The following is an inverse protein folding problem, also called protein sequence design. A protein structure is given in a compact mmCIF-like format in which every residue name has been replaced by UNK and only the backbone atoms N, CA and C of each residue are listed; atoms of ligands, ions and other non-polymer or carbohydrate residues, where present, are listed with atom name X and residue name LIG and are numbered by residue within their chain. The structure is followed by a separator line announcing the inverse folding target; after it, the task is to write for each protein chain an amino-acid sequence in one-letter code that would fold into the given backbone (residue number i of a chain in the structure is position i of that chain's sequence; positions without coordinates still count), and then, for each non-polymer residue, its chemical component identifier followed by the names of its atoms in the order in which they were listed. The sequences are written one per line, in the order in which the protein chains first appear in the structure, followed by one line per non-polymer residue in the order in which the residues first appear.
data_IF_665147733094
#
_entry.id   IF_665147733094
#
_cell.length_a   1.000
_cell.length_b   1.000
_cell.length_c   1.000
_cell.angle_alpha   90.00
_cell.angle_beta   90.00
_cell.angle_gamma   90.00
#
_symmetry.space_group_name_H-M   'P 1'
#
loop_
_entity.id
_entity.type
_entity.pdbx_description
1 polymer ?
#
# COMPACT_ATOMS: atom_id res chain seq x y z
N UNK A 1 -35.05 -15.64 -5.01
CA UNK A 1 -34.45 -14.46 -5.55
C UNK A 1 -32.91 -14.20 -4.79
N UNK A 2 -31.80 -14.50 -5.77
CA UNK A 2 -30.43 -15.13 -5.06
C UNK A 2 -29.90 -13.71 -5.92
N UNK A 3 -29.68 -13.08 -6.94
CA UNK A 3 -28.77 -12.03 -7.07
C UNK A 3 -29.89 -10.33 -7.61
N UNK A 4 -29.40 -9.28 -7.16
CA UNK A 4 -29.60 -8.33 -7.55
C UNK A 4 -28.17 -7.38 -8.70
N UNK A 5 -28.99 -6.87 -9.81
CA UNK A 5 -27.87 -6.45 -11.02
C UNK A 5 -28.10 -4.83 -10.76
N UNK A 6 -27.11 -3.83 -10.49
CA UNK A 6 -27.47 -2.94 -10.51
C UNK A 6 -26.91 -2.27 -12.02
N UNK A 7 -27.46 -1.46 -12.97
CA UNK A 7 -27.31 -2.15 -14.56
C UNK A 7 -27.60 -0.49 -15.07
N UNK A 8 -26.79 -0.11 -16.30
CA UNK A 8 -27.73 0.87 -17.43
C UNK A 8 -28.04 0.33 -18.39
N UNK A 9 -29.38 0.18 -18.93
CA UNK A 9 -29.84 -0.53 -20.23
C UNK A 9 -29.21 -2.04 -20.17
N UNK A 10 -28.79 -2.09 -21.19
CA UNK A 10 -27.88 -4.07 -20.73
C UNK A 10 -26.11 -3.75 -20.45
N UNK A 11 -25.82 -2.79 -19.81
CA UNK A 11 -24.58 -2.73 -19.10
C UNK A 11 -24.76 -2.60 -17.47
N UNK A 12 -24.68 -3.81 -17.23
CA UNK A 12 -24.43 -4.49 -15.56
C UNK A 12 -22.94 -3.72 -15.02
N UNK A 13 -23.02 -2.85 -14.36
CA UNK A 13 -22.31 -2.41 -13.08
C UNK A 13 -22.46 -2.67 -11.96
N UNK A 14 -22.66 -3.89 -11.23
CA UNK A 14 -22.70 -4.72 -10.01
C UNK A 14 -23.66 -5.35 -10.13
N UNK A 15 -23.36 -6.81 -9.77
CA UNK A 15 -24.26 -8.09 -9.23
C UNK A 15 -23.83 -8.06 -7.87
N UNK A 16 -24.93 -8.04 -7.04
CA UNK A 16 -25.08 -8.25 -5.60
C UNK A 16 -25.74 -10.00 -5.14
N UNK A 17 -24.62 -10.59 -4.75
CA UNK A 17 -25.38 -12.07 -4.62
C UNK A 17 -26.00 -12.69 -3.41
N UNK A 18 -27.02 -13.31 -3.08
CA UNK A 18 -26.98 -13.66 -1.57
C UNK A 18 -28.44 -14.20 -1.60
N UNK A 19 -28.74 -14.82 -0.06
CA UNK A 19 -30.31 -15.71 -0.45
C UNK A 19 -30.84 -15.38 1.03
N UNK A 20 -31.51 -14.01 1.22
CA UNK A 20 -31.63 -13.31 0.45
C UNK A 20 -30.24 -11.93 -0.03
N UNK A 21 -30.27 -11.79 -1.33
CA UNK A 21 -28.91 -10.77 -1.66
C UNK A 21 -29.46 -9.77 -0.61
N UNK A 22 -28.21 -8.90 -0.39
CA UNK A 22 -28.28 -7.16 0.38
C UNK A 22 -28.86 -6.39 -0.61
N UNK A 23 -29.65 -5.54 0.24
CA UNK A 23 -30.03 -4.66 -0.60
C UNK A 23 -29.48 -3.16 -0.67
N UNK A 24 -28.34 -2.99 -0.06
CA UNK A 24 -26.96 -2.15 -0.03
C UNK A 24 -25.98 -2.10 -0.71
N UNK A 25 -25.55 -1.63 -2.12
CA UNK A 25 -24.15 -2.07 -2.26
C UNK A 25 -23.43 -0.60 -3.14
N UNK A 26 -21.79 -0.79 -3.22
CA UNK A 26 -21.46 0.22 -2.96
C UNK A 26 -20.82 0.15 -5.26
N UNK A 27 -20.96 1.34 -5.83
CA UNK A 27 -20.87 1.16 -6.96
C UNK A 27 -19.17 1.69 -7.31
N UNK A 28 -18.04 1.09 -7.50
CA UNK A 28 -17.07 1.80 -7.87
C UNK A 28 -17.06 1.49 -9.39
N UNK A 29 -15.49 2.46 -9.70
CA UNK A 29 -15.35 2.45 -10.92
C UNK A 29 -15.94 3.22 -12.14
N UNK A 30 -16.94 4.10 -11.57
CA UNK A 30 -17.97 5.14 -12.31
C UNK A 30 -16.82 6.30 -12.48
N UNK A 31 -16.74 6.47 -13.96
CA UNK A 31 -16.29 7.86 -14.39
C UNK A 31 -16.72 8.98 -13.76
N UNK A 32 -15.37 10.05 -13.36
CA UNK A 32 -16.11 11.58 -12.85
C UNK A 32 -16.83 12.44 -13.82
N UNK A 33 -17.63 13.30 -13.38
CA UNK A 33 -18.06 14.27 -13.93
C UNK A 33 -19.23 13.99 -15.21
N UNK A 34 -19.69 12.39 -14.67
CA UNK A 34 -20.27 11.67 -15.93
C UNK A 34 -21.86 11.59 -15.55
N UNK A 35 -22.52 11.54 -16.13
CA UNK A 35 -24.14 11.71 -15.93
C UNK A 35 -24.15 9.85 -15.93
N UNK A 36 -24.83 9.22 -14.93
CA UNK A 36 -25.51 7.87 -15.33
C UNK A 36 -26.90 7.48 -14.94
N UNK A 37 -27.53 6.94 -15.43
CA UNK A 37 -29.30 6.38 -14.63
C UNK A 37 -29.14 5.19 -14.88
N UNK A 38 -29.32 4.46 -13.90
CA UNK A 38 -29.09 3.34 -12.94
C UNK A 38 -30.87 2.76 -12.72
N UNK A 39 -30.72 1.51 -13.29
CA UNK A 39 -32.10 0.74 -12.39
C UNK A 39 -31.20 -0.89 -11.74
N UNK A 40 -32.77 -1.38 -10.77
CA UNK A 40 -32.06 -2.64 -10.56
C UNK A 40 -33.47 -3.48 -10.76
N UNK A 41 -32.45 -4.98 -11.36
CA UNK A 41 -33.37 -6.31 -11.68
C UNK A 41 -32.74 -7.33 -10.62
N UNK A 42 -34.24 -7.74 -10.35
CA UNK A 42 -33.88 -8.77 -9.80
C UNK A 42 -34.23 -10.23 -10.12
N UNK A 43 -33.01 -11.46 -9.97
CA UNK A 43 -32.79 -12.56 -10.76
C UNK A 43 -33.21 -13.97 -9.34
N UNK A 44 -33.72 -15.09 -10.00
CA UNK A 44 -34.10 -15.87 -9.18
C UNK A 44 -32.96 -17.04 -10.00
N UNK A 45 -33.39 -17.98 -8.52
CA UNK A 45 -32.18 -19.18 -9.00
C UNK A 45 -32.15 -20.08 -10.53
N UNK A 46 -33.31 -20.02 -10.89
CA UNK A 46 -33.50 -20.33 -12.29
C UNK A 46 -33.07 -19.34 -13.23
N UNK A 47 -32.23 -17.89 -12.98
CA UNK A 47 -31.82 -17.29 -14.33
C UNK A 47 -33.06 -16.54 -14.39
N UNK A 48 -34.24 -15.78 -14.21
CA UNK A 48 -35.41 -15.08 -14.17
C UNK A 48 -35.44 -14.10 -13.84
N UNK A 49 -35.25 -13.12 -14.47
CA UNK A 49 -35.11 -11.98 -14.19
C UNK A 49 -36.98 -10.75 -13.66
N UNK A 50 -36.40 -9.93 -13.16
CA UNK A 50 -38.14 -8.96 -12.64
C UNK A 50 -37.37 -7.92 -13.68
N UNK A 51 -38.78 -7.27 -14.02
CA UNK A 51 -39.18 -5.60 -14.60
C UNK A 51 -37.67 -5.01 -13.85
N UNK A 52 -37.60 -4.10 -14.47
CA UNK A 52 -36.54 -3.20 -14.10
C UNK A 52 -37.21 -2.30 -13.07
N UNK A 53 -36.60 -1.88 -11.76
CA UNK A 53 -37.20 -0.99 -10.72
C UNK A 53 -37.13 0.45 -11.48
N UNK A 54 -37.57 1.31 -10.86
CA UNK A 54 -37.67 3.25 -11.41
C UNK A 54 -35.96 3.03 -11.66
N UNK A 55 -35.63 4.17 -12.37
CA UNK A 55 -34.80 4.41 -12.76
C UNK A 55 -33.95 5.86 -11.77
N UNK A 56 -33.05 5.68 -11.66
CA UNK A 56 -32.03 7.05 -11.18
C UNK A 56 -30.82 7.78 -12.04
N UNK A 57 -31.26 9.18 -12.02
CA UNK A 57 -30.14 9.61 -12.27
C UNK A 57 -29.99 10.37 -11.93
N UNK A 58 -27.96 10.53 -11.89
CA UNK A 58 -27.55 10.87 -11.19
C UNK A 58 -26.06 11.62 -11.74
N UNK A 59 -25.25 12.63 -11.75
CA UNK A 59 -24.18 12.79 -12.04
C UNK A 59 -22.84 12.44 -11.11
N UNK A 60 -22.08 11.82 -11.36
CA UNK A 60 -21.01 11.60 -10.51
C UNK A 60 -20.11 12.61 -10.22
N UNK A 61 -19.51 12.97 -9.35
CA UNK A 61 -18.40 14.62 -8.91
C UNK A 61 -17.71 14.52 -9.65
N UNK A 62 -17.21 16.01 -9.80
CA UNK A 62 -15.95 16.57 -10.86
C UNK A 62 -14.91 15.78 -10.71
N UNK A 63 -13.76 15.34 -11.83
CA UNK A 63 -13.35 14.91 -11.82
C UNK A 63 -12.02 15.67 -11.02
N UNK A 64 -11.43 15.41 -9.57
CA UNK A 64 -10.23 15.91 -9.17
C UNK A 64 -9.08 16.02 -10.16
N UNK A 65 -8.87 17.59 -10.29
CA UNK A 65 -7.46 17.95 -11.57
C UNK A 65 -6.56 17.31 -10.88
N UNK A 66 -5.50 16.87 -11.72
CA UNK A 66 -4.23 16.57 -11.37
C UNK A 66 -3.86 17.21 -11.08
N UNK A 67 -2.51 17.45 -10.32
CA UNK A 67 -1.35 17.86 -9.89
C UNK A 67 -1.29 19.14 -8.49
N UNK A 68 -2.07 18.30 -7.06
CA UNK A 68 -2.51 18.38 -6.15
C UNK A 68 -0.92 18.94 -5.33
N UNK A 69 -1.30 19.72 -4.58
CA UNK A 69 -0.26 20.47 -3.75
C UNK A 69 -0.24 20.27 -2.22
N UNK A 70 0.84 20.04 -0.91
CA UNK A 70 0.33 20.12 0.21
C UNK A 70 -0.27 21.64 0.34
N UNK A 71 -1.39 21.99 1.19
CA UNK A 71 -1.78 22.92 1.30
C UNK A 71 -1.92 23.37 3.16
N UNK A 72 -1.46 22.24 3.76
CA UNK A 72 -1.68 22.57 5.22
C UNK A 72 -1.35 20.90 5.50
N UNK A 73 -0.72 21.31 6.91
CA UNK A 73 -0.47 19.97 7.46
C UNK A 73 -1.10 20.64 8.94
N UNK A 74 -1.49 19.36 9.61
CA UNK A 74 -1.70 19.04 11.03
C UNK A 74 -1.57 17.95 11.59
N UNK A 75 -1.36 17.72 13.43
CA UNK A 75 -1.11 16.79 14.14
C UNK A 75 -2.30 15.93 14.40
N UNK A 76 -2.50 14.75 13.50
CA UNK A 76 -3.89 14.08 14.05
C UNK A 76 -3.25 13.29 15.81
N UNK A 77 -2.22 13.05 15.91
CA UNK A 77 -1.90 12.11 17.18
C UNK A 77 -0.33 12.49 17.56
N UNK A 78 -0.26 12.24 18.10
CA UNK A 78 1.43 11.95 18.99
C UNK A 78 1.34 10.68 19.79
N UNK A 79 2.76 10.41 20.53
CA UNK A 79 3.16 9.08 21.31
C UNK A 79 2.99 8.05 20.72
N UNK A 80 3.22 7.94 19.32
CA UNK A 80 3.39 7.16 18.64
C UNK A 80 5.35 6.02 18.68
N UNK A 81 5.21 4.83 18.62
CA UNK A 81 6.65 4.26 18.68
C UNK A 81 7.32 3.53 17.00
N UNK A 82 7.91 4.15 16.71
CA UNK A 82 7.61 4.10 14.94
C UNK A 82 6.76 3.49 14.21
N UNK A 83 5.54 4.46 14.14
CA UNK A 83 4.67 3.49 13.29
C UNK A 83 5.22 3.39 11.87
N UNK A 84 5.19 2.10 11.72
CA UNK A 84 5.93 1.69 10.19
C UNK A 84 4.92 1.34 9.31
N UNK A 85 3.51 1.26 9.15
CA UNK A 85 2.71 0.63 8.12
C UNK A 85 1.21 1.36 8.85
N UNK A 86 0.76 2.10 7.96
CA UNK A 86 -0.40 2.59 8.41
C UNK A 86 -1.95 2.02 6.68
N UNK A 87 -2.71 1.36 6.93
CA UNK A 87 -3.76 1.10 6.47
C UNK A 87 -5.10 1.74 6.45
N UNK A 88 -6.05 2.22 5.80
CA UNK A 88 -7.35 2.77 6.04
C UNK A 88 -8.40 1.79 5.74
N UNK A 89 -9.14 1.47 6.64
CA UNK A 89 -10.58 0.21 6.26
C UNK A 89 -10.93 0.67 5.25
N UNK A 90 -11.92 0.13 5.19
CA UNK A 90 -12.90 -0.22 3.87
C UNK A 90 -13.96 1.16 3.87
N UNK A 91 -14.01 1.29 4.70
CA UNK A 91 -15.31 2.35 5.39
C UNK A 91 -14.96 3.73 5.28
N UNK A 92 -13.51 4.27 5.27
CA UNK A 92 -12.65 5.37 5.12
C UNK A 92 -12.65 6.26 6.68
N UNK A 93 -13.33 5.65 7.62
CA UNK A 93 -13.74 6.35 8.69
C UNK A 93 -12.53 5.90 9.98
N UNK A 94 -11.61 4.58 9.78
CA UNK A 94 -10.23 4.66 10.66
C UNK A 94 -9.51 3.79 10.11
N UNK A 95 -8.22 3.93 10.77
CA UNK A 95 -7.15 2.85 10.02
C UNK A 95 -6.61 2.29 11.09
N UNK A 96 -5.84 1.06 10.70
CA UNK A 96 -4.81 -0.10 11.40
C UNK A 96 -3.03 1.02 11.08
N UNK A 97 -2.50 1.04 12.83
CA UNK A 97 -1.11 1.20 12.58
C UNK A 97 -0.49 0.02 13.21
N UNK A 98 0.69 -0.15 12.20
CA UNK A 98 1.65 -0.58 13.18
C UNK A 98 2.61 -0.01 13.51
N UNK A 99 3.02 -0.75 15.01
CA UNK A 99 4.05 0.10 15.10
C UNK A 99 5.62 -1.29 15.56
N UNK A 100 6.40 -1.20 15.16
CA UNK A 100 7.36 -1.88 14.72
C UNK A 100 7.87 -2.62 15.85
N UNK A 101 8.46 -2.27 16.36
CA UNK A 101 9.30 -2.94 17.64
C UNK A 101 8.43 -3.44 18.84
N UNK A 102 7.18 -2.71 19.02
CA UNK A 102 6.33 -3.28 20.17
C UNK A 102 5.72 -4.10 19.41
N UNK A 103 5.28 -4.59 18.46
CA UNK A 103 4.51 -5.27 17.89
C UNK A 103 2.96 -5.10 17.54
N UNK A 104 2.41 -3.85 18.19
CA UNK A 104 0.88 -3.76 18.10
C UNK A 104 0.69 -2.92 16.82
N UNK A 105 -0.77 -3.16 17.12
CA UNK A 105 -1.41 -2.88 16.05
C UNK A 105 -2.96 -1.76 16.92
N UNK A 106 -2.66 -0.42 15.87
CA UNK A 106 -3.31 0.35 16.49
C UNK A 106 -4.47 0.41 15.63
N UNK A 107 -6.00 0.44 15.86
CA UNK A 107 -6.92 1.48 15.62
C UNK A 107 -6.73 3.17 15.90
N UNK A 108 -7.00 3.71 14.49
CA UNK A 108 -6.39 5.40 14.84
C UNK A 108 -7.86 5.99 13.79
N UNK A 109 -8.08 6.91 14.63
CA UNK A 109 -8.93 7.84 14.04
C UNK A 109 -8.99 8.92 13.64
N UNK A 110 -9.75 10.03 13.10
CA UNK A 110 -9.04 10.79 12.40
C UNK A 110 -9.50 12.20 13.19
N UNK A 111 -9.61 12.01 14.57
CA UNK A 111 -9.97 12.89 15.82
C UNK A 111 -8.36 12.74 16.72
N UNK A 112 -7.85 12.03 16.17
CA UNK A 112 -6.58 11.55 17.05
C UNK A 112 -6.64 10.74 18.05
N UNK A 113 -7.84 9.88 18.33
CA UNK A 113 -7.98 8.49 18.85
C UNK A 113 -7.26 7.34 18.60
N UNK A 114 -6.73 6.74 19.79
CA UNK A 114 -5.77 5.45 19.34
C UNK A 114 -6.52 4.26 20.23
N UNK A 115 -6.88 3.30 19.34
CA UNK A 115 -6.79 2.05 20.69
C UNK A 115 -6.07 1.14 19.48
N UNK A 116 -5.65 0.47 20.77
CA UNK A 116 -4.56 -0.91 21.00
C UNK A 116 -5.67 -2.06 20.57
N UNK A 117 -5.61 -2.76 19.21
CA UNK A 117 -6.61 -3.73 19.04
C UNK A 117 -5.95 -5.14 19.01
N UNK A 118 -4.77 -5.49 18.84
CA UNK A 118 -4.35 -6.43 19.45
C UNK A 118 -2.49 -6.11 19.14
N UNK A 119 -1.64 -7.43 19.36
CA UNK A 119 -0.20 -7.64 18.44
C UNK A 119 0.01 -8.47 17.85
N UNK A 120 0.90 -8.57 16.78
CA UNK A 120 1.19 -9.88 16.11
C UNK A 120 2.16 -11.16 16.75
N UNK A 121 1.72 -12.13 16.90
CA UNK A 121 2.28 -13.61 17.80
C UNK A 121 3.71 -13.31 16.92
N UNK A 122 4.53 -14.16 17.44
CA UNK A 122 6.58 -14.47 16.93
C UNK A 122 6.83 -13.47 16.06
N UNK A 123 6.46 -12.20 16.09
CA UNK A 123 7.26 -10.91 15.85
C UNK A 123 8.51 -10.38 16.58
N UNK A 124 9.34 -10.37 15.98
CA UNK A 124 10.68 -10.03 16.78
C UNK A 124 11.58 -8.79 16.36
N UNK A 125 12.62 -8.37 16.64
CA UNK A 125 13.25 -6.97 16.50
C UNK A 125 14.21 -7.75 15.28
N UNK A 126 14.93 -6.69 14.63
CA UNK A 126 16.56 -7.48 14.29
C UNK A 126 17.77 -6.73 14.51
N UNK A 127 17.31 -5.52 15.72
CA UNK A 127 17.82 -4.56 16.04
C UNK A 127 18.42 -3.74 15.09
N UNK A 128 17.50 -3.41 13.81
CA UNK A 128 17.67 -3.01 12.67
C UNK A 128 16.18 -1.83 12.68
N UNK A 129 15.74 -2.54 11.05
CA UNK A 129 14.57 -2.98 10.43
C UNK A 129 13.53 -3.27 10.21
N UNK A 130 13.98 -4.61 10.85
CA UNK A 130 12.85 -5.66 11.32
C UNK A 130 11.86 -5.59 12.28
N UNK A 131 10.73 -5.79 12.58
CA UNK A 131 9.89 -5.99 12.91
C UNK A 131 8.36 -5.93 12.61
N UNK A 132 7.68 -5.76 13.21
CA UNK A 132 6.21 -5.47 12.62
C UNK A 132 6.24 -4.42 11.76
N UNK A 133 6.17 -4.62 10.52
CA UNK A 133 6.20 -3.97 9.28
C UNK A 133 4.59 -3.56 8.48
N UNK A 134 4.41 -3.77 7.21
CA UNK A 134 3.27 -3.26 6.98
C UNK A 134 1.89 -4.18 7.30
N UNK A 135 1.10 -3.40 7.28
CA UNK A 135 -0.08 -3.74 7.08
C UNK A 135 -0.94 -3.73 5.47
N UNK A 136 -2.06 -4.51 5.31
CA UNK A 136 -3.07 -4.38 4.12
C UNK A 136 -4.73 -4.62 4.80
N UNK A 137 -5.31 -3.93 4.51
CA UNK A 137 -7.03 -4.83 4.71
C UNK A 137 -7.42 -5.41 3.22
N UNK A 138 -7.78 -6.54 4.32
CA UNK A 138 -8.60 -7.37 3.10
C UNK A 138 -9.78 -6.29 1.90
N UNK A 139 -9.72 -6.47 0.53
CA UNK A 139 -10.47 -5.18 0.08
C UNK A 139 -12.25 -5.74 0.50
N UNK A 140 -12.03 -7.39 0.69
CA UNK A 140 -12.99 -7.71 0.70
C UNK A 140 -13.99 -8.21 2.68
N UNK A 141 -13.30 -6.88 3.49
CA UNK A 141 -12.97 -7.11 4.66
C UNK A 141 -14.60 -7.30 5.38
N UNK A 142 -15.37 -6.12 4.59
CA UNK A 142 -16.89 -6.54 5.53
C UNK A 142 -17.12 -8.31 5.03
N UNK A 143 -17.17 -8.33 4.52
CA UNK A 143 -17.61 -9.78 4.58
C UNK A 143 -16.42 -11.46 5.29
N UNK A 144 -15.08 -11.07 4.92
CA UNK A 144 -13.68 -11.89 5.66
C UNK A 144 -13.58 -11.65 6.86
N UNK A 145 -13.44 -10.16 7.04
CA UNK A 145 -12.70 -9.79 8.12
C UNK A 145 -10.78 -9.55 8.30
N UNK A 146 -10.38 -9.90 7.10
CA UNK A 146 -9.28 -10.41 7.04
C UNK A 146 -8.44 -8.89 7.00
N UNK A 147 -6.99 -9.09 7.35
CA UNK A 147 -5.87 -8.22 7.83
C UNK A 147 -5.03 -8.81 7.50
N UNK A 148 -4.00 -8.33 6.79
CA UNK A 148 -2.55 -8.57 6.48
C UNK A 148 -1.28 -8.25 6.69
N UNK A 149 -0.61 -8.83 7.67
CA UNK A 149 0.83 -7.97 8.34
C UNK A 149 2.12 -9.07 7.39
N UNK A 150 3.16 -7.94 6.96
CA UNK A 150 4.51 -8.37 7.43
C UNK A 150 5.33 -8.23 8.48
N UNK A 151 5.52 -9.25 8.70
CA UNK A 151 6.27 -9.21 9.92
C UNK A 151 8.16 -10.27 9.91
N UNK A 152 8.90 -9.52 11.13
CA UNK A 152 9.85 -10.55 10.99
C UNK A 152 9.75 -11.54 12.46
N UNK A 153 9.98 -12.60 11.92
CA UNK A 153 10.15 -13.80 12.98
C UNK A 153 11.08 -14.12 13.01
N UNK A 154 11.61 -15.64 14.28
CA UNK A 154 13.13 -16.23 14.10
C UNK A 154 13.78 -16.30 13.54
N UNK A 155 12.53 -16.96 12.03
CA UNK A 155 13.15 -17.97 10.88
C UNK A 155 13.23 -17.22 10.53
N UNK A 156 12.65 -15.94 9.89
CA UNK A 156 12.91 -14.78 8.76
C UNK A 156 11.62 -14.21 8.49
N UNK A 157 11.33 -13.19 7.44
CA UNK A 157 10.34 -12.52 7.49
C UNK A 157 8.96 -13.50 6.92
N UNK A 158 7.87 -12.76 7.21
CA UNK A 158 6.75 -13.54 6.75
C UNK A 158 5.13 -12.48 6.53
N UNK A 159 5.12 -12.88 6.14
CA UNK A 159 3.41 -12.53 5.20
C UNK A 159 2.09 -13.37 6.18
N UNK A 160 2.08 -12.74 7.32
CA UNK A 160 0.56 -13.65 8.12
C UNK A 160 -0.33 -12.65 7.76
N UNK A 161 -1.50 -13.56 7.81
CA UNK A 161 -3.28 -12.95 7.99
C UNK A 161 -4.18 -13.15 8.88
N UNK A 162 -4.94 -12.33 9.71
CA UNK A 162 -5.33 -12.48 10.69
C UNK A 162 -6.85 -11.55 10.42
N UNK A 163 -8.04 -12.18 11.68
CA UNK A 163 -9.00 -11.86 11.54
C UNK A 163 -9.44 -10.79 12.43
N UNK A 164 -9.76 -9.14 11.94
CA UNK A 164 -10.23 -8.01 13.02
C UNK A 164 -11.23 -8.23 12.74
N UNK A 165 -12.32 -7.88 13.86
CA UNK A 165 -13.59 -7.86 13.61
C UNK A 165 -14.39 -6.27 14.03
N UNK A 166 -13.17 -4.87 13.93
CA UNK A 166 -13.63 -4.20 14.24
C UNK A 166 -13.14 -3.94 15.59
N UNK A 167 -12.68 -4.56 16.45
CA UNK A 167 -12.16 -4.31 17.93
C UNK A 167 -11.05 -5.05 18.28
N UNK A 168 -10.87 -6.21 17.88
CA UNK A 168 -9.73 -7.39 18.06
C UNK A 168 -9.07 -7.67 17.23
N UNK A 169 -8.11 -8.42 17.05
CA UNK A 169 -7.24 -9.16 16.20
C UNK A 169 -7.28 -10.52 16.56
N UNK A 170 -7.63 -11.45 16.00
CA UNK A 170 -7.12 -13.45 16.17
C UNK A 170 -7.45 -14.12 15.47
N UNK A 171 -6.62 -15.32 15.36
CA UNK A 171 -6.80 -16.29 14.60
C UNK A 171 -5.49 -16.27 13.47
N UNK A 172 -4.48 -15.70 14.05
CA UNK A 172 -3.10 -15.98 13.45
C UNK A 172 -2.75 -16.61 12.51
N UNK A 173 -2.72 -16.49 11.22
CA UNK A 173 -2.14 -17.76 10.02
C UNK A 173 -1.07 -17.17 9.32
N UNK A 174 0.38 -17.80 8.96
CA UNK A 174 1.39 -17.99 8.64
C UNK A 174 0.58 -17.80 7.03
N UNK A 175 1.08 -16.86 6.25
CA UNK A 175 0.44 -17.24 4.42
C UNK A 175 1.83 -17.44 3.92
N UNK A 176 2.80 -16.78 4.06
CA UNK A 176 4.27 -17.15 3.35
C UNK A 176 5.36 -16.57 4.30
N UNK A 177 6.03 -17.70 4.17
CA UNK A 177 7.48 -17.41 4.75
C UNK A 177 8.53 -18.37 4.30
N UNK A 178 9.72 -18.24 4.87
CA UNK A 178 11.15 -18.62 4.05
C UNK A 178 11.73 -17.10 3.43
N UNK A 179 11.06 -16.25 3.53
CA UNK A 179 12.22 -14.55 3.04
C UNK A 179 13.00 -14.39 4.26
N UNK A 180 14.28 -14.56 3.81
CA UNK A 180 14.87 -14.51 4.48
C UNK A 180 15.35 -13.12 5.16
N UNK A 181 15.60 -12.84 6.81
CA UNK A 181 15.54 -11.50 7.57
C UNK A 181 16.96 -11.39 7.61
N UNK A 182 17.19 -9.73 7.93
CA UNK A 182 18.77 -9.71 8.09
C UNK A 182 18.17 -8.11 9.29
N UNK A 183 19.31 -7.72 10.05
CA UNK A 183 19.44 -6.36 10.41
C UNK A 183 18.80 -4.98 9.98
N UNK A 184 19.26 -5.12 8.65
CA UNK A 184 18.22 -4.45 7.36
C UNK A 184 17.98 -4.98 6.07
N UNK A 185 17.12 -4.35 5.35
CA UNK A 185 16.73 -4.54 3.87
C UNK A 185 15.74 -5.68 3.84
N UNK A 186 14.76 -5.78 4.77
CA UNK A 186 13.96 -6.58 4.87
C UNK A 186 12.12 -6.13 4.16
N UNK A 187 12.42 -5.04 3.46
CA UNK A 187 11.07 -4.62 2.81
C UNK A 187 9.58 -4.11 3.57
N UNK A 188 9.19 -4.84 3.43
CA UNK A 188 7.70 -5.05 4.15
C UNK A 188 6.77 -4.65 3.90
N UNK A 189 6.52 -3.94 2.79
CA UNK A 189 5.44 -3.15 2.20
C UNK A 189 4.41 -4.24 1.82
N UNK A 190 3.37 -3.85 2.04
CA UNK A 190 2.27 -4.53 1.34
C UNK A 190 0.87 -3.39 0.73
N UNK A 191 0.67 -4.24 -0.19
CA UNK A 191 -0.77 -3.55 -0.55
C UNK A 191 -1.39 -4.43 -1.70
N UNK A 192 -2.92 -4.30 -1.89
CA UNK A 192 -3.77 -4.88 -2.41
C UNK A 192 -3.66 -4.21 -4.01
N UNK A 193 -3.89 -5.02 -4.69
CA UNK A 193 -3.19 -4.54 -6.45
C UNK A 193 -5.18 -4.33 -6.62
N UNK A 194 -5.41 -3.70 -7.92
CA UNK A 194 -6.91 -3.20 -8.53
C UNK A 194 -7.05 -5.29 -8.91
N UNK A 195 -6.43 -5.69 -9.46
CA UNK A 195 -6.36 -7.12 -9.67
C UNK A 195 -6.87 -8.26 -8.41
N UNK A 196 -6.71 -7.65 -7.65
CA UNK A 196 -7.57 -7.90 -5.94
C UNK A 196 -6.41 -9.15 -5.24
N UNK A 197 -4.91 -9.37 -6.05
CA UNK A 197 -4.02 -9.47 -5.34
C UNK A 197 -3.10 -9.06 -4.05
N UNK A 198 -2.44 -9.82 -3.52
CA UNK A 198 -1.93 -9.10 -2.54
C UNK A 198 -0.61 -8.80 -2.87
N UNK A 199 0.25 -7.86 -3.15
CA UNK A 199 1.17 -7.53 -3.48
C UNK A 199 2.50 -7.12 -1.78
N UNK A 200 3.58 -8.02 -2.16
CA UNK A 200 4.46 -7.74 -0.91
C UNK A 200 5.82 -7.23 -0.94
N UNK A 201 6.63 -5.89 -0.95
CA UNK A 201 8.05 -5.86 -0.94
C UNK A 201 8.82 -7.02 0.22
N UNK A 202 10.33 -7.00 -0.29
CA UNK A 202 11.22 -8.19 0.21
C UNK A 202 12.25 -7.71 0.01
N UNK A 203 13.37 -7.02 0.74
CA UNK A 203 14.59 -6.68 0.79
C UNK A 203 15.68 -8.39 0.70
N UNK A 204 16.75 -7.23 0.12
CA UNK A 204 17.53 -8.63 -0.03
C UNK A 204 18.75 -9.13 0.84
N UNK A 205 18.01 -8.50 2.47
CA UNK A 205 18.58 -9.18 4.10
C UNK A 205 20.02 -9.06 3.55
N UNK A 206 20.73 -7.84 2.99
CA UNK A 206 22.10 -8.02 3.39
C UNK A 206 22.90 -9.23 2.35
N UNK A 207 22.34 -9.47 1.62
CA UNK A 207 22.77 -10.65 0.94
C UNK A 207 22.38 -10.28 -0.70
N UNK A 208 23.14 -9.92 -1.21
CA UNK A 208 22.58 -9.25 -2.81
C UNK A 208 22.29 -9.69 -3.81
N UNK A 209 23.29 -10.94 -3.90
CA UNK A 209 22.54 -11.83 -5.22
C UNK A 209 21.22 -12.33 -5.15
N UNK A 210 20.83 -12.64 -3.71
CA UNK A 210 19.59 -13.17 -3.82
C UNK A 210 18.63 -12.18 -4.72
N UNK A 211 18.90 -11.06 -4.62
CA UNK A 211 17.57 -10.23 -5.33
C UNK A 211 17.71 -10.87 -7.02
N UNK A 212 18.57 -11.49 -7.33
CA UNK A 212 19.04 -11.92 -8.78
C UNK A 212 17.94 -13.37 -9.28
N UNK A 213 18.54 -13.87 -7.80
CA UNK A 213 17.82 -15.45 -7.83
C UNK A 213 15.89 -15.16 -7.74
N UNK A 214 16.18 -15.70 -8.88
CA UNK A 214 14.73 -15.72 -9.51
C UNK A 214 13.49 -16.74 -8.36
N UNK A 215 14.12 -17.98 -7.83
CA UNK A 215 13.79 -18.63 -6.87
C UNK A 215 13.57 -18.19 -5.37
N UNK A 216 14.42 -16.74 -5.18
CA UNK A 216 14.12 -16.57 -3.93
C UNK A 216 13.52 -15.32 -3.51
N UNK A 217 12.91 -15.18 -2.42
CA UNK A 217 11.92 -14.54 -1.99
C UNK A 217 12.15 -13.22 -2.16
N UNK A 218 13.52 -13.16 -2.03
CA UNK A 218 14.08 -12.20 -1.31
C UNK A 218 14.74 -10.53 -1.99
N UNK A 219 14.72 -9.34 -2.31
CA UNK A 219 14.88 -8.61 -3.41
C UNK A 219 13.52 -8.73 -4.51
N UNK A 220 12.62 -8.63 -3.59
CA UNK A 220 11.25 -8.89 -4.80
C UNK A 220 10.01 -7.86 -4.98
N UNK A 221 9.69 -7.61 -5.85
CA UNK A 221 7.85 -7.70 -5.50
C UNK A 221 7.27 -8.80 -6.00
N UNK A 222 6.69 -9.07 -4.34
CA UNK A 222 5.78 -10.29 -4.62
C UNK A 222 4.39 -10.48 -4.71
N UNK A 223 3.57 -11.57 -5.47
CA UNK A 223 2.27 -11.50 -5.57
C UNK A 223 1.83 -12.35 -5.44
N UNK A 224 0.49 -12.74 -4.68
CA UNK A 224 -0.27 -13.66 -4.12
C UNK A 224 -1.70 -13.49 -3.57
N UNK A 225 -2.45 -14.57 -3.41
CA UNK A 225 -3.41 -14.47 -3.24
C UNK A 225 -3.99 -14.06 -2.13
N UNK A 226 -5.34 -13.88 -1.26
CA UNK A 226 -5.84 -13.94 -0.09
C UNK A 226 -6.04 -15.32 0.55
N UNK A 227 -5.45 -16.13 0.01
CA UNK A 227 -5.09 -17.48 0.55
C UNK A 227 -3.80 -17.93 0.92
N UNK A 228 -2.74 -17.08 0.38
CA UNK A 228 -1.18 -17.10 0.62
C UNK A 228 -0.76 -17.87 -1.07
N UNK A 229 -1.14 -18.44 -1.77
CA UNK A 229 -0.72 -19.19 -3.08
C UNK A 229 0.06 -18.07 -3.90
N UNK A 230 1.07 -18.86 -4.75
CA UNK A 230 1.15 -17.83 -6.16
C UNK A 230 0.45 -17.33 -6.46
N UNK A 231 0.09 -15.94 -6.87
CA UNK A 231 -0.91 -15.87 -7.76
C UNK A 231 -1.10 -16.05 -9.18
N UNK A 232 -1.94 -16.30 -10.04
CA UNK A 232 -1.98 -17.38 -11.01
C UNK A 232 -1.27 -15.95 -12.19
N UNK A 233 -0.81 -16.51 -13.15
CA UNK A 233 -0.27 -15.23 -14.02
C UNK A 233 1.30 -14.54 -13.59
N UNK A 234 1.62 -14.62 -12.68
CA UNK A 234 3.15 -14.37 -12.28
C UNK A 234 4.37 -15.19 -13.30
N UNK A 235 5.10 -14.11 -13.49
CA UNK A 235 5.80 -14.24 -14.71
C UNK A 235 6.81 -15.34 -14.69
N UNK A 236 6.91 -15.92 -13.41
CA UNK A 236 7.90 -17.42 -13.33
C UNK A 236 7.34 -18.35 -12.51
N UNK A 237 5.94 -18.35 -12.62
CA UNK A 237 5.08 -19.66 -12.20
C UNK A 237 4.99 -19.75 -10.31
N UNK A 238 5.92 -19.13 -9.90
CA UNK A 238 6.19 -18.58 -8.37
C UNK A 238 5.24 -17.02 -8.04
N UNK A 239 5.89 -17.28 -6.32
CA UNK A 239 5.27 -15.70 -5.61
C UNK A 239 6.10 -14.58 -6.73
N UNK A 240 7.04 -14.42 -7.33
CA UNK A 240 7.99 -13.41 -8.06
C UNK A 240 7.01 -12.65 -9.10
N UNK A 241 7.04 -11.44 -8.61
CA UNK A 241 6.19 -10.30 -10.02
C UNK A 241 7.04 -9.45 -10.46
N UNK A 242 8.41 -9.18 -9.52
CA UNK A 242 9.33 -8.34 -10.40
C UNK A 242 10.70 -8.77 -9.49
N UNK A 243 11.72 -8.59 -9.55
CA UNK A 243 13.09 -8.46 -9.15
C UNK A 243 14.16 -7.94 -9.46
N UNK A 244 15.63 -7.75 -9.10
CA UNK A 244 16.55 -7.09 -8.98
C UNK A 244 16.51 -5.92 -8.31
N UNK A 245 15.55 -6.41 -6.65
CA UNK A 245 15.55 -4.86 -5.90
C UNK A 245 16.38 -5.05 -4.45
N UNK A 246 16.73 -4.04 -4.09
CA UNK A 246 17.69 -3.83 -2.83
C UNK A 246 16.98 -4.04 -1.59
N UNK A 247 15.83 -2.55 -1.38
CA UNK A 247 15.08 -2.72 -0.42
C UNK A 247 13.93 -1.81 -0.51
N UNK A 248 13.04 -2.51 -1.36
CA UNK A 248 11.66 -1.27 -1.34
C UNK A 248 10.62 -1.33 -0.09
N UNK A 249 10.21 -0.10 -0.16
CA UNK A 249 9.38 0.03 0.95
C UNK A 249 8.28 0.69 1.11
N UNK A 250 8.01 1.17 -0.52
CA UNK A 250 6.93 2.27 -0.82
C UNK A 250 6.17 1.30 -1.64
N UNK A 251 4.77 1.06 -1.82
CA UNK A 251 3.83 0.46 -3.24
C UNK A 251 2.77 1.70 -3.22
N UNK A 252 2.29 1.89 -4.28
CA UNK A 252 1.14 2.86 -4.61
C UNK A 252 0.80 1.99 -5.96
N UNK A 253 -0.97 1.92 -6.06
CA UNK A 253 -1.23 1.77 -7.55
C UNK A 253 -1.79 3.55 -7.88
N UNK A 254 -1.74 3.76 -9.26
CA UNK A 254 -2.24 4.82 -10.01
C UNK A 254 -3.45 4.37 -10.07
N UNK A 255 -4.31 5.26 -11.01
CA UNK A 255 -5.52 4.91 -11.20
C UNK A 255 -5.60 4.41 -12.45
N UNK A 256 -4.34 4.08 -13.01
CA UNK A 256 -4.75 3.34 -14.39
C UNK A 256 -3.97 1.64 -13.86
N UNK A 257 -4.41 1.65 -12.64
CA UNK A 257 -3.68 0.16 -12.00
C UNK A 257 -2.57 -0.16 -11.86
N UNK A 258 -0.98 1.25 -12.45
CA UNK A 258 0.10 0.70 -12.30
C UNK A 258 0.97 0.61 -11.14
N UNK A 259 1.50 -0.55 -11.09
CA UNK A 259 2.46 -0.43 -9.61
C UNK A 259 3.83 0.34 -9.49
N UNK A 260 3.31 1.57 -8.67
CA UNK A 260 4.51 2.61 -8.33
C UNK A 260 5.69 1.85 -6.98
N UNK A 261 6.83 1.79 -6.56
CA UNK A 261 7.62 1.17 -5.89
C UNK A 261 8.89 2.73 -5.60
N UNK A 262 8.57 2.49 -4.03
CA UNK A 262 9.91 3.24 -3.82
C UNK A 262 10.94 2.31 -3.26
N UNK A 263 12.61 2.42 -3.28
CA UNK A 263 13.44 1.64 -2.69
C UNK A 263 14.15 2.50 -2.57
N UNK A 264 15.55 1.87 -1.43
CA UNK A 264 16.77 2.39 -0.80
C UNK A 264 17.73 2.05 -1.77
N UNK A 265 18.57 2.69 -2.16
CA UNK A 265 19.72 2.55 -2.73
C UNK A 265 20.90 2.27 -1.87
N UNK A 266 22.54 1.94 -2.23
CA UNK A 266 23.17 1.34 -1.43
C UNK A 266 24.00 2.91 -1.43
N UNK A 267 24.64 4.10 -1.99
CA UNK A 267 25.71 4.62 -2.09
C UNK A 267 25.64 5.48 -2.62
N UNK A 268 24.85 5.21 -4.07
CA UNK A 268 24.44 6.27 -4.91
C UNK A 268 23.33 7.06 -4.87
N UNK A 269 22.11 6.33 -5.64
CA UNK A 269 20.55 6.55 -5.55
C UNK A 269 20.08 5.85 -4.79
N UNK A 270 18.79 6.36 -4.46
CA UNK A 270 17.39 6.24 -4.25
C UNK A 270 16.71 5.71 -5.25
N UNK A 271 15.45 5.13 -5.59
CA UNK A 271 14.48 4.78 -6.93
C UNK A 271 13.27 5.12 -6.69
N UNK A 272 12.42 5.48 -7.55
CA UNK A 272 10.85 5.86 -7.90
C UNK A 272 10.91 4.74 -8.98
N UNK A 273 10.47 3.76 -8.74
CA UNK A 273 10.69 2.32 -10.05
C UNK A 273 9.23 2.27 -10.56
N UNK A 274 8.45 2.29 -11.86
CA UNK A 274 7.24 1.81 -12.28
C UNK A 274 7.19 0.09 -12.59
N UNK A 275 6.42 -0.82 -11.83
CA UNK A 275 6.91 -1.87 -11.85
C UNK A 275 6.02 -2.66 -12.58
N UNK A 276 6.99 -3.83 -13.59
CA UNK A 276 5.80 -4.26 -14.39
C UNK A 276 6.19 -5.90 -14.32
N UNK A 277 5.39 -6.66 -14.65
CA UNK A 277 5.90 -8.28 -14.11
C UNK A 277 7.02 -9.12 -15.10
N UNK A 278 7.55 -9.61 -14.41
CA UNK A 278 8.95 -9.97 -15.04
C UNK A 278 10.16 -9.32 -15.17
N UNK A 279 10.19 -7.81 -15.01
CA UNK A 279 10.91 -6.97 -14.83
C UNK A 279 12.52 -7.06 -13.71
N UNK A 280 13.55 -7.07 -14.48
CA UNK A 280 14.71 -7.00 -13.55
C UNK A 280 15.17 -5.33 -13.38
N UNK A 281 14.63 -5.33 -12.26
CA UNK A 281 14.99 -3.51 -11.69
C UNK A 281 16.94 -3.20 -10.99
N UNK A 282 17.93 -4.70 -11.64
CA UNK A 282 19.16 -3.90 -11.26
C UNK A 282 19.89 -4.48 -10.24
N UNK A 283 19.65 -4.42 -9.43
CA UNK A 283 20.37 -4.46 -8.07
C UNK A 283 20.69 -6.38 -7.96
N UNK A 284 21.99 -6.43 -7.34
CA UNK A 284 23.23 -5.70 -7.44
C UNK A 284 23.65 -4.98 -8.53
N UNK A 285 23.94 -5.28 -9.57
CA UNK A 285 24.38 -5.09 -11.07
C UNK A 285 24.58 -3.16 -11.74
N UNK A 286 23.25 -3.01 -10.72
CA UNK A 286 23.51 -1.53 -10.82
C UNK A 286 22.71 -0.93 -9.81
N UNK A 287 23.02 0.27 -9.30
CA UNK A 287 22.02 1.31 -8.87
C UNK A 287 21.73 2.55 -9.30
N UNK A 288 20.26 2.83 -9.57
CA UNK A 288 20.16 4.08 -10.27
C UNK A 288 19.87 3.98 -11.86
N UNK A 289 20.30 4.43 -12.80
CA UNK A 289 20.12 4.34 -13.96
C UNK A 289 21.26 3.43 -14.70
N UNK A 290 21.04 1.98 -15.44
CA UNK A 290 21.66 0.95 -15.27
C UNK A 290 22.11 1.10 -17.50
N UNK A 291 22.77 0.46 -18.09
CA UNK A 291 23.37 0.61 -18.99
C UNK A 291 23.45 -1.11 -19.59
N UNK A 292 22.96 -1.67 -18.76
CA UNK A 292 23.09 -3.70 -18.75
C UNK A 292 21.58 -3.53 -19.22
N UNK A 293 22.02 -4.19 -21.07
CA UNK A 293 21.06 -5.28 -21.06
C UNK A 293 19.94 -6.05 -20.32
N UNK A 294 19.03 -5.93 -20.02
CA UNK A 294 17.79 -6.68 -19.68
C UNK A 294 17.19 -6.00 -18.65
N UNK A 295 18.00 -4.64 -17.63
CA UNK A 295 17.78 -4.14 -16.77
C UNK A 295 16.73 -2.84 -17.08
N UNK A 296 15.78 -2.97 -16.02
CA UNK A 296 14.78 -1.89 -15.79
C UNK A 296 15.33 -0.60 -15.48
N UNK A 297 15.57 0.81 -15.91
CA UNK A 297 15.32 1.76 -15.25
C UNK A 297 14.60 2.75 -14.56
N UNK A 298 15.06 2.73 -13.39
CA UNK A 298 14.00 3.59 -12.46
C UNK A 298 13.58 4.97 -13.36
N UNK A 299 12.27 5.49 -12.74
CA UNK A 299 11.62 6.73 -13.52
C UNK A 299 12.14 7.97 -12.65
N UNK A 300 12.69 7.64 -11.51
CA UNK A 300 12.95 8.48 -10.96
C UNK A 300 14.44 8.50 -9.87
N UNK A 301 15.37 8.80 -9.85
CA UNK A 301 16.74 9.02 -8.90
C UNK A 301 16.66 10.24 -7.90
N UNK A 302 16.79 9.76 -6.77
CA UNK A 302 17.65 10.93 -5.87
C UNK A 302 18.82 10.29 -4.77
N UNK A 303 19.90 11.63 -4.90
CA UNK A 303 20.88 11.08 -3.92
C UNK A 303 20.54 10.33 -2.45
N UNK A 304 20.92 9.55 -1.86
CA UNK A 304 20.71 9.20 -0.73
C UNK A 304 20.51 10.19 0.30
N UNK A 305 21.48 10.98 0.30
CA UNK A 305 20.98 12.42 1.29
C UNK A 305 19.49 12.93 1.07
N UNK A 306 18.90 12.83 0.19
CA UNK A 306 17.57 13.99 -0.34
C UNK A 306 16.65 12.34 0.08
N UNK A 307 16.79 11.12 0.15
CA UNK A 307 15.47 10.62 0.15
C UNK A 307 15.70 9.55 1.21
N UNK A 308 15.90 7.79 1.09
CA UNK A 308 16.38 7.32 1.82
C UNK A 308 14.76 6.68 2.02
N UNK A 309 13.70 6.21 0.38
CA UNK A 309 12.12 6.64 0.35
C UNK A 309 11.72 5.04 0.97
N UNK A 310 10.74 5.86 2.16
CA UNK A 310 10.02 4.74 2.54
C UNK A 310 8.04 4.83 2.16
N UNK A 311 7.39 5.03 2.59
CA UNK A 311 6.22 4.92 2.26
C UNK A 311 5.99 6.22 0.94
N UNK A 312 5.09 5.30 -0.07
CA UNK A 312 4.55 6.46 -1.08
C UNK A 312 2.72 5.99 -0.94
N UNK A 313 2.30 7.38 -1.86
CA UNK A 313 0.89 7.10 -1.74
C UNK A 313 0.63 8.36 -2.67
N UNK A 314 -0.75 7.91 -3.94
CA UNK A 314 -1.37 8.88 -5.04
C UNK A 314 -2.52 9.42 -4.81
N UNK A 315 -2.45 10.45 -4.85
CA UNK A 315 -3.16 11.56 -4.88
C UNK A 315 -3.64 12.80 -6.11
N UNK A 316 -4.60 12.31 -6.58
CA UNK A 316 -4.75 13.68 -7.68
C UNK A 316 -3.49 13.19 -8.83
N UNK A 317 -3.11 12.11 -9.03
CA UNK A 317 -2.35 11.60 -10.16
C UNK A 317 -0.36 12.11 -9.73
N UNK A 318 -0.58 12.11 -8.44
CA UNK A 318 0.90 12.86 -7.62
C UNK A 318 1.33 11.43 -7.16
N UNK A 319 2.17 11.55 -7.11
CA UNK A 319 3.21 10.39 -6.29
C UNK A 319 3.63 11.52 -4.99
N UNK A 320 3.37 10.79 -3.77
CA UNK A 320 3.54 11.26 -2.47
C UNK A 320 4.98 10.78 -1.63
N UNK A 321 5.97 11.24 -1.53
CA UNK A 321 7.06 9.72 -1.27
C UNK A 321 7.42 10.51 0.55
N UNK A 322 7.15 9.85 1.25
CA UNK A 322 7.65 10.08 2.69
C UNK A 322 9.24 9.57 2.18
N UNK A 323 10.14 10.64 2.99
CA UNK A 323 12.06 10.34 2.88
C UNK A 323 12.04 9.85 4.83
N UNK A 324 13.11 9.07 4.51
CA UNK A 324 13.67 8.89 6.43
C UNK A 324 14.43 9.66 6.31
N UNK A 325 15.93 9.68 5.55
CA UNK A 325 16.87 10.62 6.00
C UNK A 325 17.23 11.90 5.28
N UNK A 326 16.25 12.00 3.83
CA UNK A 326 16.29 13.60 3.65
C UNK A 326 15.21 13.87 4.36
N UNK A 327 14.14 13.68 5.38
CA UNK A 327 13.74 13.88 6.67
C UNK A 327 12.51 15.41 5.83
N UNK A 328 11.84 14.72 4.71
CA UNK A 328 10.63 15.47 3.37
C UNK A 328 9.96 14.66 3.34
N UNK A 329 8.93 15.30 2.76
CA UNK A 329 7.70 14.86 1.79
C UNK A 329 8.33 15.35 0.20
N UNK A 330 8.13 14.45 -0.75
CA UNK A 330 8.84 14.51 -2.21
C UNK A 330 7.32 14.41 -2.56
N UNK A 331 7.30 15.17 -3.85
CA UNK A 331 5.64 15.45 -4.80
C UNK A 331 6.51 15.27 -6.25
N UNK A 332 5.82 14.33 -6.21
CA UNK A 332 6.36 13.43 -7.74
C UNK A 332 5.09 13.61 -8.81
N UNK A 333 4.50 14.59 -9.55
CA UNK A 333 3.55 14.55 -11.15
C UNK A 333 4.06 13.33 -11.48
N UNK A 334 2.74 12.36 -11.95
CA UNK A 334 2.67 11.83 -13.03
C UNK A 334 1.50 12.45 -14.01
N UNK A 335 2.20 12.60 -15.58
CA UNK A 335 1.85 13.30 -16.32
C UNK A 335 0.70 12.62 -17.47
N UNK A 336 -0.28 12.99 -17.22
CA UNK A 336 -1.29 12.56 -17.19
C UNK A 336 -1.41 10.78 -17.25
N UNK A 337 -1.77 10.21 -18.29
CA UNK A 337 -2.15 9.08 -18.02
C UNK A 337 -0.78 7.81 -18.70
N UNK A 338 0.36 8.96 -19.03
CA UNK A 338 1.46 8.28 -19.31
C UNK A 338 2.34 7.92 -18.18
N UNK A 339 3.23 7.21 -18.36
CA UNK A 339 4.32 6.62 -17.36
C UNK A 339 5.78 7.51 -16.95
N UNK A 340 5.10 8.80 -17.39
CA UNK A 340 6.35 9.82 -17.37
C UNK A 340 6.26 10.54 -16.24
N UNK A 341 7.10 10.78 -15.53
CA UNK A 341 7.15 11.60 -13.86
C UNK A 341 6.78 13.33 -14.65
N UNK A 342 6.40 14.00 -14.02
CA UNK A 342 7.14 15.63 -13.92
C UNK A 342 8.13 15.48 -12.96
N UNK A 343 8.52 17.22 -12.45
CA UNK A 343 9.37 17.96 -12.11
C UNK A 343 9.39 17.47 -10.41
N UNK A 344 9.92 16.38 -9.98
CA UNK A 344 9.49 16.35 -8.30
C UNK A 344 9.99 17.81 -7.56
N UNK A 345 9.33 17.86 -6.53
CA UNK A 345 9.24 19.26 -5.05
C UNK A 345 9.10 18.39 -4.25
N UNK A 346 10.02 19.26 -3.15
CA UNK A 346 9.89 18.55 -2.06
C UNK A 346 9.06 19.40 -0.76
N UNK A 347 8.55 19.29 0.46
CA UNK A 347 7.70 19.89 1.35
C UNK A 347 8.15 19.30 2.52
N UNK A 348 8.28 19.83 3.48
CA UNK A 348 8.63 20.22 5.04
C UNK A 348 9.88 19.62 5.07
N UNK A 349 10.89 20.17 4.51
CA UNK A 349 12.26 19.76 4.74
C UNK A 349 12.87 20.18 5.29
N UNK A 350 13.25 18.84 6.77
CA UNK A 350 13.84 18.89 8.33
C UNK A 350 12.78 19.82 9.19
N UNK A 351 11.72 19.84 8.81
CA UNK A 351 10.88 20.54 9.76
C UNK A 351 10.09 19.22 10.83
N UNK A 352 10.00 17.97 10.28
CA UNK A 352 9.38 16.92 10.93
C UNK A 352 10.11 15.95 11.12
N UNK A 353 11.63 15.65 11.20
CA UNK A 353 12.73 14.83 10.87
C UNK A 353 11.93 13.40 9.91
N UNK A 354 12.32 12.33 10.36
CA UNK A 354 12.13 11.40 9.58
C UNK A 354 10.70 10.75 8.88
N UNK A 355 10.59 10.81 7.81
CA UNK A 355 9.20 10.58 7.44
C UNK A 355 8.99 9.05 6.98
N UNK A 356 8.42 8.18 7.37
CA UNK A 356 7.97 7.01 7.14
C UNK A 356 6.88 6.28 6.22
N UNK A 357 5.94 6.46 6.06
CA UNK A 357 4.36 6.44 6.03
C UNK A 357 3.27 7.29 5.35
N UNK A 358 3.20 7.13 4.09
CA UNK A 358 2.57 8.20 3.87
C UNK A 358 1.40 7.26 3.43
N UNK A 359 -0.19 7.64 3.32
CA UNK A 359 -1.20 6.87 2.72
C UNK A 359 -2.35 7.46 2.46
N UNK A 360 -2.84 7.41 1.41
CA UNK A 360 -3.85 8.50 1.12
C UNK A 360 -5.53 8.19 1.97
N UNK A 361 -5.99 9.28 2.72
CA UNK A 361 -7.12 9.03 2.94
C UNK A 361 -8.34 9.28 1.99
N UNK A 362 -9.06 8.00 2.05
CA UNK A 362 -10.34 7.47 0.69
C UNK A 362 -11.38 8.67 1.14
N UNK A 363 -11.60 8.84 -0.42
CA UNK A 363 -12.56 9.95 -0.63
C UNK A 363 -12.18 11.19 -0.02
N UNK A 364 -11.13 11.38 -0.12
CA UNK A 364 -10.70 13.01 0.44
C UNK A 364 -9.62 13.43 -0.30
N UNK A 365 -8.80 14.23 -0.51
CA UNK A 365 -7.78 14.72 -0.96
C UNK A 365 -6.87 15.04 0.13
N UNK A 366 -6.41 14.26 0.84
CA UNK A 366 -5.84 14.43 2.03
C UNK A 366 -4.95 13.21 2.38
N UNK A 367 -3.82 13.42 2.58
CA UNK A 367 -3.10 12.45 2.90
C UNK A 367 -2.91 12.10 4.83
N UNK A 368 -2.28 10.83 5.05
CA UNK A 368 -1.78 10.42 6.44
C UNK A 368 -0.45 10.56 6.38
N UNK A 369 0.28 11.04 7.45
CA UNK A 369 2.02 11.40 7.18
C UNK A 369 2.39 10.62 8.35
N UNK A 370 2.84 9.76 8.40
CA UNK A 370 3.81 9.20 9.95
C UNK A 370 5.64 9.77 10.09
N UNK A 371 5.83 9.99 11.56
CA UNK A 371 7.49 10.78 11.41
C UNK A 371 7.94 9.06 12.00
N UNK A 372 9.34 8.78 12.22
CA UNK A 372 10.12 7.56 13.07
C UNK A 372 11.52 7.94 13.54
N UNK A 373 10.82 9.10 14.18
CA UNK A 373 12.38 9.99 14.90
C UNK A 373 12.61 9.30 16.27
N UNK A 374 11.74 8.06 16.59
CA UNK A 374 12.88 7.25 17.35
C UNK A 374 13.04 6.04 17.20
N UNK A 375 13.45 5.73 15.49
CA UNK A 375 13.94 4.56 15.49
C UNK A 375 15.15 4.28 15.57
N UNK A 376 16.11 3.30 15.19
CA UNK A 376 17.67 3.27 15.12
C UNK A 376 18.38 4.39 14.67
N UNK A 377 18.00 4.73 13.80
CA UNK A 377 18.58 5.86 13.23
C UNK A 377 18.18 7.26 13.40
N UNK A 378 17.22 7.45 14.30
CA UNK A 378 16.32 8.56 14.95
C UNK A 378 17.14 8.86 16.53
N UNK A 379 17.05 10.42 16.74
CA UNK A 379 17.79 10.38 17.73
C UNK A 379 16.61 10.93 19.25
N UNK A 380 15.13 10.80 18.93
CA UNK A 380 13.89 11.09 19.53
C UNK A 380 13.77 9.83 20.50
N UNK A 381 13.27 9.99 22.20
CA UNK A 381 12.51 8.96 22.56
C UNK A 381 11.79 8.33 22.25
N UNK A 382 11.47 7.42 22.97
CA UNK A 382 10.32 6.35 22.53
C UNK A 382 8.95 6.89 22.70
N UNK A 383 8.17 6.92 21.97
CA UNK A 383 6.67 7.35 22.16
C UNK A 383 6.79 8.88 21.29
N UNK A 384 7.56 9.49 20.79
CA UNK A 384 7.89 10.92 20.22
C UNK A 384 6.85 10.89 18.90
N UNK A 385 7.08 10.10 18.22
CA UNK A 385 6.33 10.03 16.91
C UNK A 385 5.31 10.28 17.16
N UNK A 386 4.73 10.85 15.63
CA UNK A 386 3.34 11.73 15.29
C UNK A 386 3.24 11.24 14.03
N UNK A 387 1.33 10.95 13.71
CA UNK A 387 0.77 11.13 12.75
C UNK A 387 0.21 12.17 12.29
N UNK A 388 0.57 12.56 11.10
CA UNK A 388 -0.32 14.24 10.89
C UNK A 388 -0.88 14.02 9.54
N UNK A 389 -2.34 14.89 9.38
CA UNK A 389 -3.00 14.79 7.75
C UNK A 389 -2.68 15.92 7.20
N UNK A 390 -2.07 15.85 6.00
CA UNK A 390 -1.46 16.65 5.27
C UNK A 390 -2.98 17.18 4.08
N UNK A 391 -3.55 18.60 4.27
CA UNK A 391 -4.60 18.58 2.67
C UNK A 391 -3.67 18.47 1.80
N UNK A 392 -3.89 18.38 0.57
CA UNK A 392 -3.99 18.43 -0.77
C UNK A 392 -4.58 19.36 -1.51
N UNK A 393 -4.27 20.75 -2.39
CA UNK A 393 -5.06 21.49 -3.09
C UNK A 393 -5.16 21.16 -4.06
#
# INVERSE_FOLDING_TARGET
MTAYEVRSGSTVYKTVTGTPPATTTTLTGLACASPYTLDVVAKDAAGNASPPSNAVTFTTPDCATDGGVPSGIATVSSGWSIPWGTYWMPDGKTALVTERDSFKVLKATPDGTRTQVGTVPNAVTTDGEGGLLGVAVDPKWSSNHYVYFMHTASEGNRVARMTYDGSSLSGYTVLLQGIKKSRYHNGGRLAFGPDGYLYASTGEAQTPDLAQDKNSLNGKILRMTTDGKAAPGNPFGNYVYSYGHRNPQGLAFDRNGRLWEAEFGDSKKDELNLIKPGKNYGWPVCEGTCTTTGMTNPKKTWNISEASPSGIAIVRNVIYMAALKGERLWRVPITGDTENLGTPSAYYVGTYGRLRTVTKVPGQDQLWLSTTNCDNKGNEPDGSDKLFRVSIS
#
